data_IF_717532145856
#
_entry.id   IF_717532145856
#
_cell.length_a   1.000
_cell.length_b   1.000
_cell.length_c   1.000
_cell.angle_alpha   90.00
_cell.angle_beta   90.00
_cell.angle_gamma   90.00
#
_symmetry.space_group_name_H-M   'P 1'
#
loop_
_entity.id
_entity.type
_entity.pdbx_description
1 polymer ?
#
# COMPACT_ATOMS: atom_id res chain seq x y z
N UNK A 1 7.52 -9.70 20.06
CA UNK A 1 7.98 -11.24 19.74
C UNK A 1 7.39 -12.06 19.02
N UNK A 2 8.37 -12.47 17.80
CA UNK A 2 7.33 -13.28 16.44
C UNK A 2 6.91 -14.65 17.54
N UNK A 3 5.86 -14.91 17.38
CA UNK A 3 5.43 -16.53 17.76
C UNK A 3 6.46 -17.54 16.85
N UNK A 4 6.57 -18.74 17.51
CA UNK A 4 7.16 -19.47 16.57
C UNK A 4 6.61 -20.38 15.49
N UNK A 5 5.31 -20.02 15.27
CA UNK A 5 4.51 -20.40 13.99
C UNK A 5 4.40 -19.50 13.55
N UNK A 6 4.55 -18.41 13.26
CA UNK A 6 4.76 -17.07 12.68
C UNK A 6 6.30 -17.13 11.54
N UNK A 7 5.98 -17.40 10.05
CA UNK A 7 7.14 -17.46 9.23
C UNK A 7 8.00 -16.12 9.75
N UNK A 8 9.05 -16.26 10.02
CA UNK A 8 9.93 -14.94 9.94
C UNK A 8 9.88 -14.59 9.10
N UNK A 9 9.75 -12.66 9.71
CA UNK A 9 9.27 -11.92 8.18
C UNK A 9 10.47 -11.30 7.34
N UNK A 10 9.91 -11.53 6.32
CA UNK A 10 11.05 -11.68 5.00
C UNK A 10 9.82 -10.99 4.03
N UNK A 11 11.25 -10.56 2.93
CA UNK A 11 10.83 -9.72 1.93
C UNK A 11 10.67 -10.85 0.30
N UNK A 12 9.55 -11.26 0.46
CA UNK A 12 9.27 -12.55 -0.54
C UNK A 12 9.38 -12.12 -2.31
N UNK A 13 9.63 -12.66 -3.02
CA UNK A 13 9.35 -12.60 -4.66
C UNK A 13 11.03 -11.79 -4.78
N UNK A 14 10.82 -11.01 -5.85
CA UNK A 14 12.02 -10.38 -6.52
C UNK A 14 12.40 -9.18 -5.86
N UNK A 15 11.71 -8.54 -4.51
CA UNK A 15 12.22 -7.81 -3.70
C UNK A 15 13.35 -8.20 -3.08
N UNK A 16 12.95 -9.23 -2.66
CA UNK A 16 13.99 -10.34 -1.37
C UNK A 16 15.34 -11.05 -2.42
N UNK A 17 14.78 -11.53 -3.26
CA UNK A 17 15.29 -12.28 -4.32
C UNK A 17 16.53 -11.13 -4.36
N UNK A 18 16.53 -9.89 -5.12
CA UNK A 18 17.38 -8.89 -5.69
C UNK A 18 18.29 -8.77 -4.71
N UNK A 19 18.04 -8.56 -3.40
CA UNK A 19 18.21 -8.17 -2.24
C UNK A 19 19.85 -9.30 -1.71
N UNK A 20 19.07 -10.33 -1.73
CA UNK A 20 20.11 -11.29 -1.38
C UNK A 20 21.30 -11.57 -2.61
N UNK A 21 20.49 -11.79 -3.79
CA UNK A 21 21.68 -12.36 -4.83
C UNK A 21 22.54 -10.68 -5.25
N UNK A 22 22.44 -9.88 -4.75
CA UNK A 22 23.11 -8.54 -5.00
C UNK A 22 23.76 -8.42 -3.88
N UNK A 23 23.80 -8.48 -2.50
CA UNK A 23 24.08 -9.15 -1.77
C UNK A 23 25.20 -9.91 -1.85
N UNK A 24 25.15 -11.07 -2.34
CA UNK A 24 26.01 -12.41 -2.34
C UNK A 24 26.94 -12.15 -4.20
N UNK A 25 26.73 -11.04 -4.87
CA UNK A 25 27.54 -10.35 -5.62
C UNK A 25 28.17 -8.74 -5.26
N UNK A 26 28.32 -8.91 -4.35
CA UNK A 26 29.16 -7.04 -3.45
C UNK A 26 28.49 -5.68 -4.44
N UNK A 27 26.98 -6.05 -4.59
CA UNK A 27 26.03 -5.09 -4.78
C UNK A 27 25.01 -4.59 -4.19
N UNK A 28 25.43 -2.92 -3.51
CA UNK A 28 24.63 -2.07 -3.00
C UNK A 28 23.38 -2.42 -3.28
N UNK A 29 22.66 -2.81 -2.27
CA UNK A 29 20.61 -2.69 -2.91
C UNK A 29 20.01 -1.89 -1.29
N UNK A 30 19.05 -1.74 -1.65
CA UNK A 30 17.82 -1.04 -0.20
C UNK A 30 16.53 -1.51 -1.31
N UNK A 31 15.65 -2.00 0.02
CA UNK A 31 14.43 -2.36 -0.36
C UNK A 31 13.35 -1.40 -0.04
N UNK A 32 12.63 -0.29 -0.96
CA UNK A 32 11.37 0.46 -0.12
C UNK A 32 10.16 -0.46 -0.25
N UNK A 33 9.62 -0.49 0.71
CA UNK A 33 8.27 -0.96 0.95
C UNK A 33 7.12 0.30 1.45
N UNK A 34 6.19 -0.01 1.14
CA UNK A 34 4.59 1.09 1.36
C UNK A 34 4.06 -0.45 2.28
N UNK A 35 3.59 0.42 3.41
CA UNK A 35 2.49 -0.51 3.56
C UNK A 35 0.80 -0.57 3.08
N UNK A 36 0.49 -1.54 3.25
CA UNK A 36 -1.76 -1.18 2.60
C UNK A 36 -1.67 -1.89 2.61
N UNK A 37 -3.02 -2.29 2.90
CA UNK A 37 -4.29 -2.92 2.85
C UNK A 37 -4.08 -4.50 2.47
N UNK A 38 -3.43 -4.48 1.61
CA UNK A 38 -3.17 -5.63 0.54
C UNK A 38 -4.31 -6.21 -0.66
N UNK A 39 -5.69 -5.70 -0.08
CA UNK A 39 -6.76 -6.06 -0.74
C UNK A 39 -7.45 -5.07 -2.62
N UNK A 40 -6.69 -3.77 -2.43
CA UNK A 40 -6.72 -3.05 -3.24
C UNK A 40 -5.84 -2.56 -3.37
N UNK A 41 -5.56 -2.01 -4.97
CA UNK A 41 -4.68 -0.98 -5.20
C UNK A 41 -4.67 0.06 -4.73
N UNK A 42 -3.46 0.80 -4.03
CA UNK A 42 -3.26 1.85 -3.23
C UNK A 42 -2.19 2.84 -3.97
N UNK A 43 -3.00 3.71 -4.50
CA UNK A 43 -2.27 4.92 -5.44
C UNK A 43 -1.52 6.07 -3.50
N UNK A 44 -1.97 6.17 -2.81
CA UNK A 44 -1.56 6.46 -1.33
C UNK A 44 0.30 5.99 -1.14
N UNK A 45 0.16 4.72 -0.78
CA UNK A 45 1.69 3.91 -0.65
C UNK A 45 2.52 4.06 -1.51
N UNK A 46 1.96 3.92 -2.75
CA UNK A 46 2.85 3.90 -3.84
C UNK A 46 3.32 5.31 -4.42
N UNK A 47 2.62 6.35 -3.73
CA UNK A 47 3.16 8.00 -4.02
C UNK A 47 4.15 7.95 -2.56
N UNK A 48 3.74 7.73 -1.35
CA UNK A 48 5.20 7.74 -0.23
C UNK A 48 6.45 7.19 -0.30
N UNK A 49 6.43 5.97 -1.14
CA UNK A 49 7.39 4.85 -1.75
C UNK A 49 7.97 5.85 -2.70
N UNK A 50 7.30 6.05 -3.47
CA UNK A 50 7.91 7.18 -4.90
C UNK A 50 8.93 8.98 -3.82
N UNK A 51 7.91 9.23 -3.29
CA UNK A 51 8.69 9.94 -2.79
C UNK A 51 10.44 9.97 -2.14
N UNK A 52 9.93 8.92 -1.08
CA UNK A 52 11.15 8.71 0.03
C UNK A 52 12.34 8.30 -1.81
N UNK A 53 12.19 7.69 -2.62
CA UNK A 53 12.86 6.98 -3.47
C UNK A 53 13.60 8.51 -4.30
N UNK A 54 12.67 9.12 -4.56
CA UNK A 54 13.12 10.83 -5.13
C UNK A 54 13.86 11.17 -3.97
N UNK A 55 13.39 11.57 -2.81
CA UNK A 55 14.67 11.44 -2.10
C UNK A 55 15.98 11.46 -1.93
N UNK A 56 15.73 9.96 -2.46
CA UNK A 56 17.13 9.12 -1.67
C UNK A 56 18.20 9.79 -3.07
N UNK A 57 17.09 10.05 -4.31
CA UNK A 57 17.89 9.46 -5.77
C UNK A 57 18.19 11.55 -6.31
N UNK A 58 18.31 12.17 -5.69
CA UNK A 58 17.92 13.60 -6.17
C UNK A 58 17.09 14.04 -7.36
N UNK A 59 16.03 13.14 -7.43
CA UNK A 59 14.61 12.55 -8.45
C UNK A 59 13.73 14.41 -8.85
N UNK A 60 13.50 14.70 -9.43
CA UNK A 60 12.10 15.10 -9.64
C UNK A 60 11.42 14.74 -10.73
N UNK A 61 10.03 13.85 -9.68
CA UNK A 61 8.87 13.08 -10.50
C UNK A 61 8.09 13.93 -9.88
N UNK A 62 6.97 13.90 -11.21
CA UNK A 62 5.54 14.25 -11.06
C UNK A 62 5.07 12.71 -10.41
N UNK A 63 4.24 12.73 -9.22
CA UNK A 63 3.54 12.04 -8.61
C UNK A 63 1.77 12.05 -8.83
N UNK A 64 1.76 13.80 -9.62
CA UNK A 64 0.22 14.42 -9.35
C UNK A 64 -0.67 12.72 -9.88
N UNK A 65 -0.43 12.01 -11.29
CA UNK A 65 -1.23 11.11 -11.39
C UNK A 65 -1.71 9.48 -10.34
N UNK A 66 -0.34 9.76 -9.58
CA UNK A 66 -0.46 9.08 -8.12
C UNK A 66 -1.73 9.58 -6.72
N UNK A 67 -1.40 10.56 -6.72
CA UNK A 67 -2.31 11.24 -5.95
C UNK A 67 -4.09 11.62 -6.48
N UNK A 68 -4.19 12.22 -7.73
CA UNK A 68 -5.65 11.97 -7.75
C UNK A 68 -6.32 10.68 -7.95
N UNK A 69 -5.49 10.00 -8.38
CA UNK A 69 -6.08 8.08 -8.05
C UNK A 69 -6.31 8.43 -6.74
N UNK A 70 -5.61 8.60 -5.66
CA UNK A 70 -6.18 8.08 -4.30
C UNK A 70 -7.00 8.87 -3.77
N UNK A 71 -7.40 10.54 -4.28
CA UNK A 71 -8.37 11.13 -3.98
C UNK A 71 -9.71 10.57 -4.69
N UNK A 72 -9.50 9.47 -5.68
CA UNK A 72 -10.50 9.53 -6.15
C UNK A 72 -11.48 8.13 -5.45
N UNK A 73 -10.10 7.01 -5.05
CA UNK A 73 -10.29 6.06 -4.52
C UNK A 73 -11.18 6.05 -2.89
N UNK A 74 -10.57 7.51 -2.28
CA UNK A 74 -11.24 7.22 -0.66
C UNK A 74 -12.79 8.49 -1.19
N UNK A 75 -12.87 8.82 -2.00
CA UNK A 75 -13.91 9.11 -2.56
C UNK A 75 -15.18 8.12 -2.55
N UNK A 76 -14.51 6.90 -3.60
CA UNK A 76 -15.17 5.54 -3.58
C UNK A 76 -15.49 4.90 -2.57
N UNK A 77 -14.19 4.81 -1.22
CA UNK A 77 -14.41 4.66 -0.02
C UNK A 77 -15.93 4.89 0.84
N UNK A 78 -15.53 6.21 0.59
CA UNK A 78 -16.66 7.24 1.05
C UNK A 78 -18.62 6.63 0.56
N UNK A 79 -18.44 6.42 -0.39
CA UNK A 79 -19.80 6.29 -1.08
C UNK A 79 -20.32 4.96 -0.92
N UNK A 80 -19.34 3.85 -1.21
CA UNK A 80 -19.63 2.66 -0.22
C UNK A 80 -20.32 2.54 0.92
N UNK A 81 -19.23 3.67 1.98
CA UNK A 81 -19.86 3.23 3.37
C UNK A 81 -21.55 3.85 3.53
N UNK A 82 -21.39 4.66 3.08
CA UNK A 82 -22.59 5.85 3.23
C UNK A 82 -23.67 4.73 2.50
N UNK A 83 -23.62 4.41 1.36
CA UNK A 83 -24.43 3.55 1.15
C UNK A 83 -24.70 2.48 1.86
N UNK A 84 -24.13 1.94 2.64
CA UNK A 84 -24.44 0.38 3.73
C UNK A 84 -24.63 1.16 4.83
N UNK A 85 -24.58 2.29 5.32
CA UNK A 85 -25.38 2.57 6.32
C UNK A 85 -26.40 3.19 5.62
N UNK A 86 -26.89 3.66 4.95
CA UNK A 86 -28.15 3.67 4.72
C UNK A 86 -29.19 2.99 4.31
N UNK A 87 -28.42 1.19 3.85
CA UNK A 87 -29.06 0.20 3.41
C UNK A 87 -29.63 -0.15 5.09
N UNK A 88 -28.67 -0.77 6.14
CA UNK A 88 -28.81 -1.01 7.07
C UNK A 88 -29.80 -0.35 8.07
N UNK A 89 -29.80 1.44 7.72
CA UNK A 89 -30.72 1.86 8.84
C UNK A 89 -31.78 1.68 8.10
N UNK A 90 -32.31 1.34 6.93
CA UNK A 90 -33.97 1.06 5.79
C UNK A 90 -33.87 -0.30 6.26
N UNK A 91 -33.09 -1.24 6.60
CA UNK A 91 -33.53 -2.54 6.88
C UNK A 91 -33.95 -2.74 8.91
N UNK A 92 -33.29 -1.81 9.57
CA UNK A 92 -34.07 -1.33 11.41
C UNK A 92 -35.08 -0.88 11.01
N UNK A 93 -35.45 -0.05 10.43
CA UNK A 93 -36.54 0.55 10.09
C UNK A 93 -37.69 -0.34 9.76
N UNK A 94 -37.70 -1.34 8.79
CA UNK A 94 -38.38 -2.05 8.57
C UNK A 94 -39.06 -3.19 9.52
N UNK A 95 -38.09 -2.82 10.68
CA UNK A 95 -38.31 -4.50 11.73
C UNK A 95 -39.36 -3.56 13.01
N UNK A 96 -39.62 -2.37 13.15
CA UNK A 96 -40.14 -1.95 14.12
C UNK A 96 -41.50 -1.22 13.21
#
# INVERSE_FOLDING_TARGET
>A
MISPDEPGGGIIGAAGLMLGLGSARGIDGICLMGETSGYLVDPKSAAAVLNVLCNLLDLNVDATTLQQRGIEMEHMIEKLVDTQRATESDELRYIV
#
